data_IF_386304736798
#
_entry.id   IF_386304736798
#
_cell.length_a   1.000
_cell.length_b   1.000
_cell.length_c   1.000
_cell.angle_alpha   90.00
_cell.angle_beta   90.00
_cell.angle_gamma   90.00
#
_symmetry.space_group_name_H-M   'P 1'
#
loop_
_entity.id
_entity.type
_entity.pdbx_description
1 polymer ?
#
# COMPACT_ATOMS: atom_id res chain seq x y z
N UNK A 1 -22.27 5.90 -5.74
CA UNK A 1 -22.65 4.54 -4.62
C UNK A 1 -23.03 5.35 -3.74
N UNK A 2 -23.90 4.39 -2.64
CA UNK A 2 -24.60 4.67 -1.61
C UNK A 2 -23.59 3.95 -0.64
N UNK A 3 -22.74 3.93 0.72
CA UNK A 3 -22.28 3.48 1.27
C UNK A 3 -22.78 3.71 2.24
N UNK A 4 -22.96 2.58 2.94
CA UNK A 4 -23.95 2.55 4.43
C UNK A 4 -22.91 1.80 5.57
N UNK A 5 -22.47 2.50 6.40
CA UNK A 5 -22.09 2.22 7.82
C UNK A 5 -22.71 1.46 8.67
N UNK A 6 -22.13 0.84 9.61
CA UNK A 6 -22.71 -0.03 10.87
C UNK A 6 -21.96 1.53 11.74
N UNK A 7 -23.02 2.10 12.19
CA UNK A 7 -22.71 3.08 13.61
C UNK A 7 -23.28 2.48 14.92
N UNK A 8 -22.47 2.80 16.02
CA UNK A 8 -23.23 2.04 17.02
C UNK A 8 -24.38 2.82 18.01
N UNK A 9 -24.01 4.48 17.74
CA UNK A 9 -25.36 5.48 18.38
C UNK A 9 -26.46 5.98 17.64
N UNK A 10 -26.62 5.27 16.21
CA UNK A 10 -28.07 5.84 15.01
C UNK A 10 -27.81 4.05 14.84
N UNK A 11 -28.98 4.56 13.65
CA UNK A 11 -29.10 3.01 12.79
C UNK A 11 -27.93 2.72 11.58
N UNK A 12 -27.62 4.06 10.78
CA UNK A 12 -26.32 4.05 10.40
C UNK A 12 -25.32 5.14 9.49
N UNK A 13 -24.60 4.94 9.11
CA UNK A 13 -23.93 6.36 8.48
C UNK A 13 -23.91 6.14 7.30
N UNK A 14 -24.77 7.00 6.07
CA UNK A 14 -24.75 7.33 4.90
C UNK A 14 -24.16 8.11 4.21
N UNK A 15 -23.43 7.67 3.29
CA UNK A 15 -22.36 8.70 2.33
C UNK A 15 -22.36 8.17 0.44
N UNK A 16 -22.45 9.56 0.56
CA UNK A 16 -22.01 9.30 -1.53
C UNK A 16 -20.62 8.34 -1.51
N UNK A 17 -20.73 7.44 -2.33
CA UNK A 17 -19.13 6.62 -2.45
C UNK A 17 -19.20 6.98 -3.75
N UNK A 18 -18.16 7.39 -4.73
CA UNK A 18 -17.57 7.08 -5.42
C UNK A 18 -15.82 6.80 -5.85
N UNK A 19 -15.44 6.80 -6.96
CA UNK A 19 -13.84 6.90 -6.81
C UNK A 19 -13.32 7.76 -6.38
N UNK A 20 -13.79 9.01 -6.40
CA UNK A 20 -12.72 10.08 -5.73
C UNK A 20 -14.22 10.67 -4.76
N UNK A 21 -13.85 10.78 -3.58
CA UNK A 21 -14.68 10.78 -2.58
C UNK A 21 -14.18 12.09 -1.36
N UNK A 22 -14.68 12.69 -1.21
CA UNK A 22 -14.58 13.71 0.39
C UNK A 22 -15.40 13.92 1.30
N UNK A 23 -14.61 13.08 2.77
CA UNK A 23 -14.89 13.76 3.57
C UNK A 23 -14.71 14.63 4.56
N UNK A 24 -15.77 15.93 4.19
CA UNK A 24 -15.79 17.07 5.31
C UNK A 24 -16.69 17.33 6.25
N UNK A 25 -16.39 18.09 7.00
CA UNK A 25 -17.60 18.80 8.01
C UNK A 25 -16.97 18.98 9.10
N UNK A 26 -17.36 19.45 10.41
CA UNK A 26 -17.55 20.07 11.27
C UNK A 26 -17.53 18.70 12.52
N UNK A 27 -17.77 17.58 12.47
CA UNK A 27 -18.05 16.77 13.68
C UNK A 27 -16.84 15.59 13.42
N UNK A 28 -15.62 16.23 13.83
CA UNK A 28 -14.05 15.85 13.97
C UNK A 28 -14.35 14.09 14.46
N UNK A 29 -15.51 13.51 15.45
CA UNK A 29 -15.52 12.63 15.99
C UNK A 29 -16.13 11.66 15.10
N UNK A 30 -17.06 11.89 14.66
CA UNK A 30 -17.93 11.30 12.94
C UNK A 30 -17.05 11.18 12.33
N UNK A 31 -16.17 11.88 11.36
CA UNK A 31 -15.00 11.70 10.63
C UNK A 31 -14.17 10.72 11.02
N UNK A 32 -13.25 10.52 11.93
CA UNK A 32 -12.19 9.97 12.64
C UNK A 32 -13.15 8.15 12.87
N UNK A 33 -14.15 8.51 12.95
CA UNK A 33 -15.47 7.12 13.20
C UNK A 33 -15.30 6.54 11.90
N UNK A 34 -15.83 7.27 11.20
CA UNK A 34 -15.80 6.97 9.61
C UNK A 34 -14.08 6.12 8.85
N UNK A 35 -13.25 6.78 9.19
CA UNK A 35 -12.36 6.73 8.92
C UNK A 35 -11.56 5.27 9.77
N UNK A 36 -12.17 4.99 10.65
CA UNK A 36 -11.55 4.07 11.94
C UNK A 36 -12.45 2.60 10.91
N UNK A 37 -13.57 2.65 11.08
CA UNK A 37 -14.14 1.57 10.46
C UNK A 37 -13.81 0.95 9.13
N UNK A 38 -13.45 1.98 7.96
CA UNK A 38 -13.20 1.77 6.74
C UNK A 38 -11.52 0.51 7.09
N UNK A 39 -10.42 2.11 7.43
CA UNK A 39 -9.44 1.12 7.98
C UNK A 39 -9.52 -0.66 8.81
N UNK A 40 -10.30 -0.49 9.57
CA UNK A 40 -10.54 -1.97 10.69
C UNK A 40 -11.48 -2.95 9.62
N UNK A 41 -12.45 -2.70 8.61
CA UNK A 41 -13.32 -3.20 7.72
C UNK A 41 -12.28 -3.85 6.75
N UNK A 42 -12.07 -3.33 5.96
CA UNK A 42 -11.19 -3.40 4.56
C UNK A 42 -9.74 -4.34 4.78
N UNK A 43 -9.28 -3.08 5.65
CA UNK A 43 -7.77 -3.63 6.65
C UNK A 43 -7.55 -4.83 6.81
N UNK A 44 -8.67 -5.77 6.81
CA UNK A 44 -8.81 -7.12 7.90
C UNK A 44 -8.11 -7.37 9.27
N UNK A 45 -8.65 -6.66 9.97
CA UNK A 45 -8.58 -6.36 11.74
C UNK A 45 -8.96 -7.17 12.38
N UNK A 46 -7.84 -7.92 12.85
CA UNK A 46 -8.93 -8.99 14.09
C UNK A 46 -9.23 -8.38 15.21
N UNK A 47 -10.81 -8.27 15.35
CA UNK A 47 -11.33 -7.58 16.34
C UNK A 47 -11.28 -8.19 18.14
N UNK A 48 -10.83 -7.70 18.53
CA UNK A 48 -11.07 -7.86 20.08
C UNK A 48 -12.32 -7.92 20.47
N UNK A 49 -12.75 -8.64 22.07
CA UNK A 49 -14.16 -8.47 22.16
C UNK A 49 -14.21 -7.06 23.13
N UNK A 50 -12.90 -5.50 23.22
CA UNK A 50 -12.75 -4.56 23.49
C UNK A 50 -13.29 -3.63 22.32
N UNK A 51 -12.56 -4.29 20.91
CA UNK A 51 -13.17 -3.64 19.40
C UNK A 51 -15.15 -3.62 20.01
N UNK A 52 -15.38 -4.73 19.79
CA UNK A 52 -16.79 -5.07 19.86
C UNK A 52 -17.72 -4.81 20.47
N UNK A 53 -17.58 -4.27 22.21
CA UNK A 53 -18.00 -3.15 22.99
C UNK A 53 -19.20 -2.94 22.49
N UNK A 54 -18.97 -2.10 21.50
CA UNK A 54 -19.70 -1.11 21.31
C UNK A 54 -20.93 -1.48 20.12
N UNK A 55 -20.57 -2.71 19.55
CA UNK A 55 -21.66 -3.14 18.90
C UNK A 55 -22.24 -3.88 19.14
N UNK A 56 -22.14 -4.71 20.22
CA UNK A 56 -22.97 -5.87 21.41
C UNK A 56 -22.37 -6.77 20.52
N UNK A 57 -21.15 -6.69 20.57
CA UNK A 57 -20.48 -8.04 19.90
C UNK A 57 -20.83 -8.37 18.85
N UNK A 58 -21.07 -7.90 18.27
CA UNK A 58 -21.08 -8.25 16.43
C UNK A 58 -20.41 -7.20 15.45
N UNK A 59 -19.84 -7.97 14.84
CA UNK A 59 -18.71 -7.23 13.90
C UNK A 59 -19.19 -6.45 12.93
N UNK A 60 -18.71 -4.78 12.83
CA UNK A 60 -19.30 -3.66 11.69
C UNK A 60 -19.37 -4.36 10.53
N UNK A 61 -20.60 -3.51 9.71
CA UNK A 61 -20.86 -4.13 8.28
C UNK A 61 -20.34 -2.33 7.47
N UNK A 62 -20.46 -3.08 6.44
CA UNK A 62 -20.22 -1.85 5.09
C UNK A 62 -21.00 -2.51 4.26
N UNK A 63 -22.47 -1.77 3.72
CA UNK A 63 -23.17 -1.74 2.60
C UNK A 63 -22.65 -1.06 1.49
N UNK A 64 -22.76 -1.26 0.28
CA UNK A 64 -22.95 -0.15 -0.73
C UNK A 64 -23.92 -0.66 -1.69
N UNK A 65 -24.98 0.33 -2.16
CA UNK A 65 -26.28 0.03 -2.29
C UNK A 65 -27.22 -1.70 -2.10
N UNK A 66 -26.98 -1.29 -0.65
CA UNK A 66 -28.26 -2.22 -0.22
C UNK A 66 -27.01 -3.56 0.26
N UNK A 67 -26.02 -3.71 -0.86
CA UNK A 67 -25.13 -5.30 -0.90
C UNK A 67 -23.83 -5.29 0.39
N UNK A 68 -24.22 -5.86 1.22
CA UNK A 68 -22.88 -6.59 2.40
C UNK A 68 -21.52 -6.50 1.53
N UNK A 69 -20.81 -5.69 1.42
CA UNK A 69 -19.50 -5.67 0.84
C UNK A 69 -18.67 -6.59 1.63
N UNK A 70 -17.51 -7.64 0.80
CA UNK A 70 -16.93 -8.26 1.50
C UNK A 70 -15.70 -7.30 2.51
N UNK A 71 -14.83 -7.82 3.41
CA UNK A 71 -14.06 -7.28 4.13
C UNK A 71 -12.85 -7.35 3.09
N UNK A 72 -12.47 -7.90 2.14
CA UNK A 72 -11.31 -8.37 1.34
C UNK A 72 -11.60 -7.57 -0.03
N UNK A 73 -12.82 -6.77 -0.11
CA UNK A 73 -13.16 -6.08 -1.58
C UNK A 73 -12.26 -5.21 -1.53
N UNK A 74 -11.21 -4.80 -0.90
CA UNK A 74 -10.02 -3.41 -1.44
C UNK A 74 -8.94 -4.10 -0.89
N UNK A 75 -8.08 -3.80 -1.32
CA UNK A 75 -6.62 -3.43 -0.85
C UNK A 75 -6.32 -2.39 -0.05
N UNK A 76 -6.90 -1.95 1.14
CA UNK A 76 -6.46 -0.70 1.52
C UNK A 76 -4.88 -0.07 1.68
N UNK A 77 -4.93 0.82 1.29
CA UNK A 77 -3.65 1.75 1.57
C UNK A 77 -4.02 3.12 2.18
N UNK A 78 -3.52 3.07 2.95
CA UNK A 78 -3.43 4.32 4.12
C UNK A 78 -2.12 5.15 4.58
N UNK A 79 -3.24 6.81 4.10
CA UNK A 79 -1.78 7.80 4.59
C UNK A 79 -2.14 8.97 5.44
N UNK A 80 -1.86 9.16 6.63
CA UNK A 80 -2.72 9.89 6.83
C UNK A 80 -1.84 11.13 7.88
N UNK A 81 -0.22 10.89 7.52
CA UNK A 81 0.75 11.90 7.84
C UNK A 81 1.99 11.34 6.63
N UNK A 82 3.35 12.52 7.17
CA UNK A 82 3.94 12.35 5.92
C UNK A 82 5.11 11.46 5.79
N UNK A 83 5.43 10.39 7.45
CA UNK A 83 5.71 9.09 7.55
C UNK A 83 5.38 8.18 7.55
N UNK A 84 4.14 8.00 7.43
CA UNK A 84 3.24 6.84 6.15
C UNK A 84 3.60 7.11 5.06
N UNK A 85 3.47 8.34 4.47
CA UNK A 85 4.28 8.07 2.95
C UNK A 85 5.02 7.65 2.97
N UNK A 86 6.44 8.38 3.62
CA UNK A 86 7.99 7.60 3.84
C UNK A 86 7.69 6.18 3.95
N UNK A 87 6.88 5.64 4.79
CA UNK A 87 7.14 4.21 4.73
C UNK A 87 6.32 3.83 3.72
N UNK A 88 5.26 4.05 3.41
CA UNK A 88 4.65 3.22 1.79
C UNK A 88 5.54 3.33 0.50
N UNK A 89 6.81 3.74 0.42
CA UNK A 89 8.15 4.06 -0.23
C UNK A 89 9.19 3.20 0.07
N UNK A 90 9.11 2.78 1.44
CA UNK A 90 9.93 1.78 1.96
C UNK A 90 9.91 0.51 0.63
N UNK A 91 11.37 -0.85 0.65
CA UNK A 91 10.78 -2.16 0.20
C UNK A 91 10.51 -2.93 1.30
N UNK A 92 9.84 -2.58 1.52
CA UNK A 92 9.03 -3.59 2.73
C UNK A 92 7.51 -3.72 2.15
N UNK A 93 7.52 -5.46 2.64
CA UNK A 93 6.07 -6.37 2.05
C UNK A 93 4.97 -5.72 2.24
N UNK A 94 4.15 -5.55 1.77
CA UNK A 94 2.76 -4.59 2.15
C UNK A 94 2.70 -2.91 1.75
N UNK A 95 4.05 -2.15 1.18
CA UNK A 95 3.78 -1.04 1.12
C UNK A 95 3.70 -1.44 -0.49
N UNK A 96 3.20 0.21 -1.07
CA UNK A 96 3.23 0.45 -2.45
C UNK A 96 4.48 0.23 -3.54
N UNK A 97 5.55 0.82 -2.52
CA UNK A 97 6.46 0.50 -2.97
C UNK A 97 7.47 -1.09 -3.51
N UNK A 98 6.89 -1.81 -2.50
CA UNK A 98 7.40 -3.22 -2.95
C UNK A 98 6.69 -3.83 -3.56
N UNK A 99 5.21 -3.48 -3.82
CA UNK A 99 4.43 -4.06 -4.85
C UNK A 99 4.57 -3.81 -5.92
N UNK A 100 4.88 -2.71 -6.12
CA UNK A 100 5.76 -1.35 -7.73
C UNK A 100 6.62 -2.48 -7.76
N UNK A 101 7.75 -2.53 -7.46
CA UNK A 101 8.91 -3.24 -7.54
C UNK A 101 8.78 -5.05 -7.72
N UNK A 102 7.76 -5.15 -7.46
CA UNK A 102 7.76 -6.63 -7.77
C UNK A 102 7.01 -7.51 -9.06
N UNK A 103 5.85 -6.18 -9.26
CA UNK A 103 5.48 -6.25 -10.28
C UNK A 103 6.74 -6.23 -11.62
N UNK A 104 7.24 -5.37 -11.05
CA UNK A 104 8.32 -5.02 -12.49
C UNK A 104 9.17 -6.32 -12.40
N UNK A 105 9.68 -6.90 -11.71
CA UNK A 105 11.14 -7.94 -11.23
C UNK A 105 10.41 -8.92 -11.93
N UNK A 106 8.98 -9.21 -11.25
CA UNK A 106 8.27 -10.85 -12.39
C UNK A 106 7.82 -10.61 -13.57
N UNK A 107 8.71 -9.86 -14.42
CA UNK A 107 9.34 -9.63 -15.92
C UNK A 107 9.85 -11.02 -16.59
N UNK A 108 9.11 -11.76 -17.63
CA UNK A 108 10.33 -12.64 -18.18
C UNK A 108 11.47 -12.29 -17.96
N UNK A 109 11.73 -11.16 -18.77
CA UNK A 109 13.71 -10.68 -18.63
C UNK A 109 14.54 -10.92 -17.95
N UNK A 110 13.51 -10.49 -16.64
CA UNK A 110 14.56 -9.96 -15.31
C UNK A 110 14.66 -11.89 -14.61
N UNK A 111 13.05 -12.59 -14.81
CA UNK A 111 13.24 -13.97 -14.29
C UNK A 111 14.24 -14.90 -14.79
N UNK A 112 14.42 -14.76 -16.10
CA UNK A 112 15.31 -15.22 -16.68
C UNK A 112 16.91 -15.03 -16.29
N UNK A 113 17.17 -13.80 -15.71
CA UNK A 113 18.15 -13.01 -15.18
C UNK A 113 18.39 -14.04 -13.60
N UNK A 114 17.48 -14.03 -12.69
CA UNK A 114 17.11 -14.50 -11.56
C UNK A 114 17.40 -16.36 -11.83
N UNK A 115 17.34 -16.64 -12.69
CA UNK A 115 17.29 -18.22 -12.97
C UNK A 115 19.35 -18.67 -13.24
N UNK A 116 19.66 -17.47 -14.13
CA UNK A 116 21.23 -17.31 -14.34
C UNK A 116 22.44 -17.11 -13.47
N UNK A 117 21.57 -16.48 -12.07
CA UNK A 117 22.08 -16.44 -10.71
C UNK A 117 22.30 -17.48 -10.21
N UNK A 118 21.48 -17.91 -10.21
CA UNK A 118 21.30 -19.35 -9.35
C UNK A 118 22.10 -20.26 -10.21
N UNK A 119 21.42 -20.26 -11.73
CA UNK A 119 22.50 -21.45 -11.99
C UNK A 119 23.93 -21.21 -11.54
N UNK A 120 24.69 -20.16 -11.85
CA UNK A 120 25.90 -19.63 -11.22
C UNK A 120 26.21 -19.98 -9.72
N UNK A 121 25.33 -20.02 -8.95
CA UNK A 121 25.34 -20.18 -7.48
C UNK A 121 25.21 -22.11 -7.21
N UNK A 122 24.83 -22.47 -7.92
CA UNK A 122 24.90 -24.26 -8.28
C UNK A 122 26.29 -24.56 -8.94
N UNK A 123 26.60 -23.72 -9.66
CA UNK A 123 28.32 -24.03 -9.97
C UNK A 123 29.11 -23.77 -9.25
N UNK A 124 29.22 -22.61 -8.28
CA UNK A 124 29.87 -22.26 -6.77
C UNK A 124 30.01 -23.58 -5.93
N UNK A 125 28.54 -23.90 -5.53
CA UNK A 125 28.29 -24.78 -4.68
C UNK A 125 28.67 -26.17 -4.87
N UNK A 126 28.59 -26.76 -5.91
CA UNK A 126 29.41 -27.85 -6.72
C UNK A 126 30.96 -27.65 -6.64
N UNK A 127 31.61 -26.35 -6.72
CA UNK A 127 32.94 -26.48 -6.75
C UNK A 127 33.37 -26.24 -4.97
N UNK A 128 32.70 -25.69 -4.11
CA UNK A 128 33.00 -25.72 -2.73
C UNK A 128 33.10 -27.18 -2.16
N UNK A 129 31.72 -27.69 -2.56
CA UNK A 129 31.62 -29.01 -2.17
C UNK A 129 32.91 -30.15 -2.38
N UNK A 130 33.31 -29.71 -3.93
CA UNK A 130 34.44 -30.76 -4.26
C UNK A 130 35.77 -30.10 -3.28
N UNK A 131 35.96 -28.73 -2.47
CA UNK A 131 36.76 -28.71 -1.81
C UNK A 131 36.64 -28.75 -0.50
N UNK A 132 35.59 -29.06 0.16
CA UNK A 132 35.21 -29.57 0.97
C UNK A 132 36.02 -30.53 1.51
N UNK A 133 35.48 -31.63 1.00
CA UNK A 133 35.89 -33.08 0.82
C UNK A 133 36.05 -33.76 1.95
N UNK A 134 34.97 -33.77 2.74
CA UNK A 134 35.42 -34.38 4.60
C UNK A 134 34.01 -35.02 4.75
N UNK A 135 34.69 -36.20 4.88
CA UNK A 135 34.08 -37.49 5.18
C UNK A 135 35.09 -37.92 6.90
N UNK A 136 33.82 -38.54 7.18
CA UNK A 136 33.93 -39.63 7.99
C UNK A 136 33.08 -40.73 8.64
N UNK A 137 33.61 -41.70 8.28
CA UNK A 137 32.49 -43.00 7.97
C UNK A 137 31.90 -42.24 7.14
N UNK A 138 30.35 -42.50 7.48
CA UNK A 138 29.49 -42.70 6.36
C UNK A 138 28.67 -41.21 6.83
N UNK A 139 29.49 -40.61 7.18
CA UNK A 139 28.75 -38.99 7.48
C UNK A 139 29.77 -38.09 6.24
N UNK A 140 28.93 -37.21 5.34
CA UNK A 140 29.35 -36.46 4.25
C UNK A 140 29.22 -34.95 5.27
N UNK A 141 29.87 -33.89 4.88
CA UNK A 141 29.86 -32.63 5.56
C UNK A 141 29.88 -31.65 4.25
N UNK A 142 28.46 -31.10 3.72
CA UNK A 142 28.36 -30.58 2.37
C UNK A 142 27.89 -29.13 2.47
N UNK A 143 27.43 -28.20 1.71
CA UNK A 143 26.80 -27.14 1.61
C UNK A 143 25.82 -27.87 0.38
N UNK A 144 24.74 -26.85 0.68
CA UNK A 144 23.59 -27.02 -0.26
C UNK A 144 23.22 -25.19 -0.92
N UNK A 145 23.21 -24.89 -1.92
CA UNK A 145 22.46 -23.89 -2.39
C UNK A 145 20.94 -22.91 -1.98
N UNK A 146 20.95 -22.24 -1.58
CA UNK A 146 19.98 -21.14 -1.01
C UNK A 146 19.48 -20.30 -2.22
N UNK A 147 18.32 -20.40 -3.34
CA UNK A 147 18.54 -19.89 -4.06
C UNK A 147 17.93 -18.15 -4.14
N UNK A 148 17.72 -17.47 -4.70
CA UNK A 148 17.31 -15.92 -5.02
C UNK A 148 16.17 -16.29 -5.23
N UNK A 149 15.21 -15.36 -4.84
CA UNK A 149 13.54 -15.25 -5.15
C UNK A 149 13.44 -13.63 -5.19
N UNK A 150 12.66 -13.31 -5.96
CA UNK A 150 12.20 -12.15 -6.09
C UNK A 150 11.98 -11.35 -4.33
N UNK A 151 11.55 -11.60 -3.84
CA UNK A 151 11.31 -11.39 -2.32
C UNK A 151 12.66 -10.89 -1.79
N UNK A 152 13.53 -11.79 -1.22
CA UNK A 152 14.71 -11.45 -1.44
C UNK A 152 15.77 -10.73 -1.72
N UNK A 153 15.55 -10.10 -3.32
CA UNK A 153 16.43 -9.54 -4.02
C UNK A 153 16.07 -8.11 -3.51
N UNK A 154 14.53 -7.94 -3.44
CA UNK A 154 14.32 -6.17 -3.46
C UNK A 154 14.49 -6.03 -1.98
N UNK A 155 14.02 -6.80 -0.94
CA UNK A 155 14.17 -6.51 0.67
C UNK A 155 15.50 -6.77 0.79
N UNK A 156 16.64 -7.33 0.32
CA UNK A 156 18.05 -7.73 0.96
C UNK A 156 19.63 -7.36 -0.04
N UNK A 157 18.67 -7.08 -1.50
CA UNK A 157 19.83 -6.97 -2.18
C UNK A 157 19.62 -5.51 -3.34
N UNK A 158 18.61 -4.72 -2.97
CA UNK A 158 18.16 -3.24 -4.01
C UNK A 158 17.23 -2.90 -2.34
N UNK A 159 18.18 -1.34 -2.68
CA UNK A 159 17.87 -0.13 -1.77
C UNK A 159 17.54 1.10 -2.91
N UNK A 160 16.17 1.62 -2.34
CA UNK A 160 15.67 2.42 -3.00
C UNK A 160 16.48 4.25 -2.80
N UNK A 161 16.61 4.59 -4.06
CA UNK A 161 17.25 6.09 -4.11
C UNK A 161 16.29 6.72 -5.35
N UNK A 162 16.53 8.50 -4.79
CA UNK A 162 15.95 9.11 -5.15
C UNK A 162 16.94 9.85 -5.96
N UNK A 163 17.13 10.47 -7.40
CA UNK A 163 18.38 10.99 -8.48
C UNK A 163 17.97 12.40 -8.41
N UNK A 164 18.89 13.02 -8.35
CA UNK A 164 19.12 14.46 -8.38
C UNK A 164 19.96 14.99 -8.81
N UNK A 165 20.22 15.59 -10.61
CA UNK A 165 21.68 16.53 -9.87
C UNK A 165 22.59 15.18 -9.95
N UNK A 166 22.42 14.09 -10.42
CA UNK A 166 23.54 12.72 -10.82
C UNK A 166 23.73 12.47 -9.68
N UNK A 167 22.83 12.89 -8.03
CA UNK A 167 23.31 12.05 -6.42
C UNK A 167 21.98 11.94 -6.34
N UNK A 168 22.28 10.62 -5.48
CA UNK A 168 21.31 10.26 -4.71
C UNK A 168 21.29 10.69 -3.90
N UNK A 169 19.70 11.00 -3.30
CA UNK A 169 18.89 11.34 -2.32
C UNK A 169 18.23 10.69 -1.23
N UNK A 170 18.06 11.07 -0.09
CA UNK A 170 17.08 10.17 0.90
C UNK A 170 16.01 10.38 0.55
N UNK A 171 15.10 9.90 0.01
CA UNK A 171 13.68 10.34 -0.35
C UNK A 171 12.76 11.14 1.27
N UNK A 172 13.01 11.35 1.94
CA UNK A 172 13.01 12.35 3.09
C UNK A 172 13.76 13.97 2.61
N UNK A 173 14.39 14.03 2.23
CA UNK A 173 14.64 15.57 1.45
C UNK A 173 14.11 15.54 0.06
N UNK A 174 12.88 15.05 -0.88
CA UNK A 174 11.91 14.92 -1.68
C UNK A 174 11.05 16.18 -0.99
N UNK A 175 10.42 17.24 -1.58
CA UNK A 175 9.86 17.87 -1.32
C UNK A 175 8.51 16.88 -1.60
N UNK A 176 7.54 17.55 -0.42
CA UNK A 176 6.18 16.48 0.01
C UNK A 176 5.03 16.36 -0.96
N UNK A 177 5.36 17.61 -2.18
CA UNK A 177 4.52 16.96 -3.31
C UNK A 177 5.06 16.26 -4.51
N UNK A 178 6.57 16.13 -4.74
CA UNK A 178 6.89 15.32 -5.47
C UNK A 178 7.04 13.90 -4.78
N UNK A 179 6.67 13.77 -3.42
CA UNK A 179 7.01 12.57 -2.48
C UNK A 179 5.70 11.82 -3.27
N UNK A 180 4.76 12.59 -2.62
CA UNK A 180 3.21 11.99 -2.47
C UNK A 180 2.84 11.90 -4.11
N UNK A 181 3.55 12.58 -5.55
CA UNK A 181 3.06 12.44 -6.63
C UNK A 181 3.68 10.90 -6.94
N UNK A 182 5.34 10.77 -6.91
CA UNK A 182 5.72 9.73 -6.47
C UNK A 182 5.15 8.11 -6.41
N UNK A 183 4.42 8.22 -5.34
CA UNK A 183 3.75 7.31 -4.76
C UNK A 183 2.77 7.03 -5.66
N UNK A 184 1.74 8.47 -5.56
CA UNK A 184 0.57 8.19 -6.56
C UNK A 184 0.91 7.26 -8.02
N UNK A 185 1.70 7.61 -8.71
CA UNK A 185 2.57 7.02 -10.12
C UNK A 185 2.87 5.73 -9.37
N UNK A 186 3.32 5.20 -8.62
CA UNK A 186 3.51 3.33 -8.33
C UNK A 186 2.04 3.00 -8.29
N UNK A 187 1.17 3.75 -7.73
CA UNK A 187 -0.31 3.02 -7.43
C UNK A 187 -1.24 2.80 -8.43
N UNK A 188 -0.70 3.98 -9.41
CA UNK A 188 -1.66 3.91 -10.76
C UNK A 188 -1.32 2.34 -11.75
N UNK A 189 0.25 2.40 -11.43
CA UNK A 189 0.82 1.27 -11.89
C UNK A 189 0.41 -0.40 -11.48
N UNK A 190 -0.12 0.17 -10.31
CA UNK A 190 -0.60 -1.13 -8.87
C UNK A 190 -1.80 -1.46 -9.50
N UNK A 191 -2.82 -0.44 -9.81
CA UNK A 191 -3.99 -0.45 -9.74
C UNK A 191 -4.46 -0.34 -11.61
N UNK A 192 -3.91 0.17 -12.43
CA UNK A 192 -4.04 0.12 -13.74
C UNK A 192 -3.85 -1.69 -14.67
N UNK A 193 -4.92 -2.40 -15.27
CA UNK A 193 -5.49 -3.55 -15.12
C UNK A 193 -5.43 -4.65 -14.13
N UNK A 194 -5.64 -4.17 -13.08
CA UNK A 194 -5.73 -4.85 -11.81
C UNK A 194 -7.09 -5.31 -11.67
N UNK A 195 -7.15 -6.61 -11.28
CA UNK A 195 -8.91 -7.53 -11.35
C UNK A 195 -9.08 -6.73 -9.34
N UNK A 196 -7.86 -6.55 -8.86
CA UNK A 196 -8.19 -6.08 -7.36
C UNK A 196 -8.45 -5.15 -7.33
N UNK A 197 -9.29 -4.10 -6.56
CA UNK A 197 -9.61 -2.88 -6.51
C UNK A 197 -8.74 -2.57 -5.38
N UNK A 198 -8.51 -1.31 -5.33
CA UNK A 198 -7.57 -0.64 -4.37
C UNK A 198 -8.73 0.73 -3.64
N UNK A 199 -8.33 1.15 -2.41
CA UNK A 199 -9.32 2.23 -1.76
C UNK A 199 -7.91 3.04 -0.54
N UNK A 200 -7.69 3.75 -1.85
CA UNK A 200 -6.65 4.72 -1.07
C UNK A 200 -7.10 5.81 0.08
N UNK A 201 -7.16 5.48 1.37
CA UNK A 201 -7.60 6.40 2.33
C UNK A 201 -6.34 7.38 2.97
N UNK A 202 -6.77 8.58 2.61
CA UNK A 202 -6.06 10.10 2.72
C UNK A 202 -6.54 10.90 4.26
N UNK A 203 -5.49 11.18 4.76
CA UNK A 203 -6.56 11.87 6.25
C UNK A 203 -4.72 13.28 6.07
N UNK A 204 -5.39 14.36 6.26
CA UNK A 204 -4.59 15.21 6.61
C UNK A 204 -3.69 15.27 6.13
N UNK A 205 -3.63 15.46 4.32
CA UNK A 205 -3.04 15.77 3.73
C UNK A 205 -2.45 17.39 3.35
N UNK A 206 -3.38 18.10 3.92
CA UNK A 206 -3.07 19.76 3.65
C UNK A 206 -2.46 20.40 5.44
N UNK A 207 -2.03 18.87 6.01
CA UNK A 207 -1.29 19.45 7.30
C UNK A 207 0.71 19.20 6.83
N UNK A 208 1.09 19.14 5.37
CA UNK A 208 2.07 19.19 4.87
C UNK A 208 2.22 18.75 3.42
N UNK A 209 1.27 19.89 2.44
CA UNK A 209 0.80 20.33 1.61
C UNK A 209 0.82 21.52 1.56
N UNK A 210 1.38 22.57 1.03
CA UNK A 210 0.99 23.94 1.15
C UNK A 210 -0.58 23.65 -0.03
N UNK A 211 -1.34 24.87 0.23
CA UNK A 211 -3.15 25.03 -0.99
C UNK A 211 -2.67 24.79 -1.98
N UNK A 212 -1.66 25.43 -2.86
CA UNK A 212 -1.62 25.18 -4.15
C UNK A 212 -1.23 23.45 -4.66
N UNK A 213 -0.09 22.80 -3.99
CA UNK A 213 0.14 21.53 -4.03
C UNK A 213 -0.74 20.67 -4.07
N UNK A 214 -1.54 21.41 -2.79
CA UNK A 214 -2.68 20.01 -2.67
C UNK A 214 -3.81 20.12 -3.66
N UNK A 215 -4.55 21.19 -4.28
CA UNK A 215 -4.92 21.45 -5.17
C UNK A 215 -4.15 20.36 -6.70
N UNK A 216 -3.42 20.87 -6.62
CA UNK A 216 -2.70 19.86 -7.78
C UNK A 216 -2.49 18.36 -7.51
N UNK A 217 -2.20 17.97 -6.68
CA UNK A 217 -2.36 16.67 -5.57
C UNK A 217 -4.05 15.93 -6.24
N UNK A 218 -4.89 16.55 -5.51
CA UNK A 218 -6.60 16.29 -5.82
C UNK A 218 -6.70 16.43 -7.78
N UNK A 219 -6.07 16.90 -8.25
CA UNK A 219 -6.34 17.24 -9.98
C UNK A 219 -5.76 15.81 -9.95
N UNK A 220 -4.46 15.25 -9.86
CA UNK A 220 -3.90 13.63 -10.46
C UNK A 220 -4.54 13.07 -9.59
N UNK A 221 -5.54 12.90 -8.27
CA UNK A 221 -6.12 11.47 -7.68
C UNK A 221 -7.10 11.71 -8.94
N UNK A 222 -7.93 12.36 -8.92
CA UNK A 222 -9.52 12.65 -9.50
C UNK A 222 -9.01 12.14 -11.15
N UNK A 223 -8.19 12.28 -11.95
CA UNK A 223 -7.25 12.02 -13.15
C UNK A 223 -7.10 10.84 -12.89
N UNK A 224 -6.53 10.26 -11.90
CA UNK A 224 -6.52 8.54 -11.89
C UNK A 224 -7.97 7.80 -11.50
N UNK A 225 -8.60 8.41 -10.67
CA UNK A 225 -9.94 7.70 -10.42
C UNK A 225 -10.78 7.58 -11.69
N UNK A 226 -10.77 8.93 -12.55
CA UNK A 226 -11.63 8.95 -13.92
C UNK A 226 -11.02 7.54 -14.40
N UNK A 227 -9.42 7.10 -14.56
CA UNK A 227 -9.11 6.36 -15.25
C UNK A 227 -8.93 5.42 -15.21
N UNK A 228 -9.04 4.46 -14.29
CA UNK A 228 -8.96 3.53 -13.51
C UNK A 228 -10.18 2.98 -12.77
N UNK A 229 -10.88 1.88 -13.04
CA UNK A 229 -12.28 1.38 -12.48
C UNK A 229 -11.81 0.77 -10.98
N UNK A 230 -10.56 0.27 -11.09
CA UNK A 230 -9.92 -0.40 -9.82
C UNK A 230 -9.12 0.73 -8.48
N UNK A 231 -9.64 1.88 -8.89
CA UNK A 231 -8.39 3.08 -7.50
C UNK A 231 -9.98 3.39 -7.21
N UNK A 232 -10.49 3.28 -5.86
CA UNK A 232 -11.10 4.26 -4.84
C UNK A 232 -9.80 4.89 -3.95
N UNK A 233 -10.85 6.63 -4.24
CA UNK A 233 -9.90 7.37 -3.04
C UNK A 233 -11.17 8.03 -2.20
N UNK A 234 -10.48 8.06 -0.93
CA UNK A 234 -11.41 8.57 0.47
C UNK A 234 -10.39 9.63 0.63
N UNK A 235 -10.65 10.83 0.89
CA UNK A 235 -9.99 11.90 1.34
C UNK A 235 -10.61 12.47 2.72
N UNK A 236 -10.19 12.44 3.60
CA UNK A 236 -10.19 13.28 4.93
C UNK A 236 -9.45 14.61 4.78
N UNK A 237 -9.84 16.37 4.47
CA UNK A 237 -9.63 16.99 4.42
C UNK A 237 -9.08 17.82 6.11
N UNK A 238 -7.97 18.30 6.75
CA UNK A 238 -7.92 18.74 8.08
C UNK A 238 -8.88 20.05 8.29
N UNK A 239 -8.89 20.77 7.16
CA UNK A 239 -9.70 21.95 7.26
C UNK A 239 -10.80 22.16 5.95
N UNK A 240 -11.90 22.93 6.37
CA UNK A 240 -13.04 22.89 5.02
C UNK A 240 -12.31 23.88 3.47
N UNK A 241 -11.34 24.46 4.32
CA UNK A 241 -10.72 25.64 2.77
C UNK A 241 -10.19 24.94 2.48
N UNK A 242 -9.87 23.26 2.37
CA UNK A 242 -9.20 22.06 1.30
C UNK A 242 -10.46 21.03 0.67
N UNK A 243 -11.07 21.19 0.27
CA UNK A 243 -12.36 21.16 0.22
C UNK A 243 -11.94 21.39 -1.84
N UNK A 244 -11.35 20.21 -2.64
CA UNK A 244 -11.84 20.20 -4.13
C UNK A 244 -12.79 20.21 -4.78
N UNK A 245 -12.99 21.38 -4.93
CA UNK A 245 -14.41 21.54 -6.02
C UNK A 245 -14.62 21.46 -7.52
#
# INVERSE_FOLDING_TARGET
MNMNISYPYKDKISLSFGQFTQIVGQDQQLKYYIWQILLWYFGGKKYSEEDLVLFEQNEPKILIDDIMVSRSEFSVIQVSNINDLIEQMEYKKGTVAYDYIKKKINSIEIMEQIENINDNLDRISLLLNQKLNLQLDEIIYHTEAKYFNTDQLIQKNFLPYFGKNDKNISFEFVDNKTKFLLFLSMLEVMATNSSEKFLLVLRNLDDFLSYSDFVECCEKMEFLTNHNDSLYIVLFPSNEGYLHV
#
